data_IF_605467546775
#
_entry.id   IF_605467546775
#
_cell.length_a   1.000
_cell.length_b   1.000
_cell.length_c   1.000
_cell.angle_alpha   90.00
_cell.angle_beta   90.00
_cell.angle_gamma   90.00
#
_symmetry.space_group_name_H-M   'P 1'
#
loop_
_entity.id
_entity.type
_entity.pdbx_description
1 polymer ?
#
# COMPACT_ATOMS: atom_id res chain seq x y z
N UNK A 1 -11.87 -10.33 -3.43
CA UNK A 1 -13.00 -9.23 -3.25
C UNK A 1 -12.24 -8.27 -2.62
N UNK A 2 -12.19 -6.93 -3.17
CA UNK A 2 -11.94 -5.60 -2.68
C UNK A 2 -12.79 -5.07 -1.33
N UNK A 3 -12.26 -4.66 -0.71
CA UNK A 3 -12.62 -4.10 0.62
C UNK A 3 -13.62 -2.54 0.65
N UNK A 4 -12.30 -2.28 -0.57
CA UNK A 4 -12.62 -0.96 -0.85
C UNK A 4 -12.48 -0.36 -2.03
N UNK A 5 -12.39 1.19 -2.43
CA UNK A 5 -12.38 1.59 -3.58
C UNK A 5 -11.32 2.30 -3.61
N UNK A 6 -10.02 2.42 -4.48
CA UNK A 6 -9.18 3.22 -4.11
C UNK A 6 -8.68 4.46 -4.71
N UNK A 7 -9.75 4.94 -5.31
CA UNK A 7 -10.03 5.80 -5.88
C UNK A 7 -8.86 6.49 -7.07
N UNK A 8 -8.08 7.38 -7.03
CA UNK A 8 -6.96 7.64 -8.38
C UNK A 8 -5.86 7.04 -7.95
N UNK A 9 -5.11 6.10 -8.36
CA UNK A 9 -3.84 5.48 -7.90
C UNK A 9 -2.59 6.52 -8.33
N UNK A 10 -1.60 6.67 -6.98
CA UNK A 10 -0.58 7.43 -7.42
C UNK A 10 0.64 7.10 -6.94
N UNK A 11 1.69 6.94 -7.57
CA UNK A 11 3.11 6.57 -7.27
C UNK A 11 3.94 7.92 -7.23
N UNK A 12 4.87 8.09 -5.77
CA UNK A 12 5.68 8.99 -5.77
C UNK A 12 6.66 8.57 -6.66
N UNK A 13 7.68 9.82 -6.89
CA UNK A 13 8.79 9.94 -7.78
C UNK A 13 9.67 8.86 -7.44
N UNK A 14 9.97 7.99 -6.27
CA UNK A 14 10.76 7.69 -5.59
C UNK A 14 10.72 5.97 -5.68
N UNK A 15 9.02 5.71 -5.87
CA UNK A 15 8.61 4.75 -6.90
C UNK A 15 9.25 4.29 -7.74
N UNK A 16 8.88 5.48 -8.71
CA UNK A 16 8.82 5.88 -9.96
C UNK A 16 9.85 5.21 -10.91
N UNK A 17 11.23 5.66 -9.71
CA UNK A 17 12.51 5.45 -10.62
C UNK A 17 12.77 3.84 -10.40
N UNK A 18 11.91 3.17 -9.78
CA UNK A 18 12.19 1.66 -9.61
C UNK A 18 11.23 0.72 -10.39
N UNK A 19 10.31 1.55 -11.44
CA UNK A 19 9.85 0.72 -12.27
C UNK A 19 10.31 0.04 -13.23
N UNK A 20 11.69 0.87 -13.36
CA UNK A 20 12.67 0.19 -14.69
C UNK A 20 13.00 -1.50 -13.99
N UNK A 21 12.73 -1.76 -12.90
CA UNK A 21 13.07 -3.34 -12.61
C UNK A 21 11.53 -3.68 -12.52
N UNK A 22 11.35 -4.79 -13.66
CA UNK A 22 10.11 -5.59 -13.99
C UNK A 22 10.04 -6.77 -12.57
N UNK A 23 10.51 -6.60 -12.10
CA UNK A 23 10.49 -7.97 -10.74
C UNK A 23 9.93 -6.37 -9.61
N UNK A 24 10.38 -5.06 -9.57
CA UNK A 24 9.73 -4.02 -8.90
C UNK A 24 8.14 -3.54 -8.83
N UNK A 25 8.04 -3.81 -10.02
CA UNK A 25 6.86 -3.30 -10.80
C UNK A 25 5.91 -4.66 -10.28
N UNK A 26 6.33 -5.68 -10.90
CA UNK A 26 5.03 -6.80 -10.23
C UNK A 26 4.69 -6.31 -8.50
N UNK A 27 5.77 -6.58 -7.76
CA UNK A 27 5.77 -6.57 -6.30
C UNK A 27 4.80 -4.96 -6.25
N UNK A 28 4.92 -4.38 -6.75
CA UNK A 28 4.08 -2.89 -6.74
C UNK A 28 2.59 -3.32 -6.82
N UNK A 29 2.74 -3.90 -8.12
CA UNK A 29 1.42 -4.25 -8.75
C UNK A 29 0.13 -5.36 -7.33
N UNK A 30 1.08 -6.43 -7.18
CA UNK A 30 0.71 -7.21 -6.21
C UNK A 30 0.31 -6.80 -4.94
N UNK A 31 1.45 -5.73 -4.26
CA UNK A 31 1.20 -5.06 -3.34
C UNK A 31 -0.08 -4.32 -3.27
N UNK A 32 -0.19 -3.75 -4.03
CA UNK A 32 -1.21 -2.76 -4.03
C UNK A 32 -2.80 -3.96 -4.29
N UNK A 33 -2.66 -4.71 -4.89
CA UNK A 33 -4.01 -5.83 -5.20
C UNK A 33 -4.14 -6.17 -3.20
N UNK A 34 -3.12 -6.59 -3.09
CA UNK A 34 -3.22 -7.06 -1.17
C UNK A 34 -4.03 -6.23 -0.40
N UNK A 35 -3.30 -4.56 -0.94
CA UNK A 35 -4.01 -3.71 -0.04
C UNK A 35 -5.61 -3.56 0.33
N UNK A 36 -6.10 -3.56 -1.14
CA UNK A 36 -7.43 -3.59 -1.98
C UNK A 36 -8.33 -4.64 -1.51
N UNK A 37 -7.74 -5.63 -0.85
CA UNK A 37 -8.24 -6.68 -0.77
C UNK A 37 -7.94 -7.03 0.85
N UNK A 38 -8.07 -6.11 1.32
CA UNK A 38 -7.36 -6.09 2.49
C UNK A 38 -6.69 -7.36 3.54
N UNK A 39 -5.64 -7.44 2.78
CA UNK A 39 -4.35 -8.02 3.10
C UNK A 39 -2.98 -6.69 3.37
N UNK A 40 -3.06 -6.69 4.93
CA UNK A 40 -2.25 -5.39 4.87
C UNK A 40 -0.79 -4.86 5.13
N UNK A 41 0.08 -6.54 4.67
CA UNK A 41 1.46 -6.80 4.50
C UNK A 41 1.83 -7.05 5.99
N UNK A 42 3.04 -6.61 5.98
CA UNK A 42 4.02 -6.51 7.05
C UNK A 42 3.65 -5.49 8.35
N UNK A 43 2.45 -5.34 9.17
CA UNK A 43 2.25 -4.56 9.68
C UNK A 43 1.91 -5.34 11.16
N UNK A 44 2.22 -4.90 12.34
CA UNK A 44 1.34 -5.48 13.75
C UNK A 44 0.14 -5.68 13.56
N UNK A 45 -0.60 -6.52 15.07
CA UNK A 45 -1.51 -6.70 14.84
C UNK A 45 -2.37 -5.31 15.58
N UNK A 46 -1.90 -5.17 15.78
CA UNK A 46 -2.99 -3.70 16.64
C UNK A 46 -2.84 -2.91 15.08
N UNK A 47 -1.86 -2.91 14.45
CA UNK A 47 -2.13 -1.58 13.32
C UNK A 47 -3.04 -2.52 11.98
N UNK A 48 -3.12 -3.76 12.12
CA UNK A 48 -3.81 -4.28 11.17
C UNK A 48 -5.07 -4.07 11.55
N UNK A 49 -5.43 -4.34 13.24
CA UNK A 49 -6.17 -3.54 13.83
C UNK A 49 -7.38 -2.44 13.67
N UNK A 50 -6.74 -1.93 13.64
CA UNK A 50 -6.54 -0.13 13.12
C UNK A 50 -6.97 -0.13 11.74
N UNK A 51 -6.36 -0.52 10.78
CA UNK A 51 -7.11 -0.76 9.04
C UNK A 51 -8.17 -1.30 9.85
N UNK A 52 -8.45 -2.49 9.86
CA UNK A 52 -9.97 -3.15 9.75
C UNK A 52 -11.12 -2.12 10.50
N UNK A 53 -11.32 -1.27 11.59
CA UNK A 53 -11.79 -0.06 12.17
C UNK A 53 -11.97 0.92 10.80
N UNK A 54 -10.64 1.09 10.51
CA UNK A 54 -10.51 2.33 9.22
C UNK A 54 -11.61 1.89 8.52
N UNK A 55 -11.82 0.65 7.89
CA UNK A 55 -13.09 0.17 7.10
C UNK A 55 -14.66 0.83 6.98
N UNK A 56 -14.44 -0.06 8.64
CA UNK A 56 -15.89 0.37 8.84
C UNK A 56 -15.98 1.97 9.78
N UNK A 57 -15.08 2.79 9.63
CA UNK A 57 -15.61 3.90 10.22
C UNK A 57 -15.14 5.00 9.10
N UNK A 58 -14.73 4.82 7.93
CA UNK A 58 -14.23 5.86 7.33
C UNK A 58 -13.14 6.75 7.53
N UNK A 59 -11.78 5.86 7.61
CA UNK A 59 -11.01 6.35 8.22
C UNK A 59 -9.48 5.94 7.33
N UNK A 60 -8.27 6.77 7.58
CA UNK A 60 -7.49 7.04 6.22
C UNK A 60 -6.67 5.17 6.72
N UNK A 61 -6.46 4.29 5.63
CA UNK A 61 -5.84 3.44 5.42
C UNK A 61 -4.11 3.00 5.17
N UNK A 62 -4.03 2.59 5.90
CA UNK A 62 -2.24 2.20 5.43
C UNK A 62 -1.70 0.68 5.55
N UNK A 63 -0.23 0.48 4.45
CA UNK A 63 -0.42 -0.88 4.47
C UNK A 63 1.19 -1.01 3.88
N UNK A 64 1.91 -1.84 4.57
CA UNK A 64 3.13 -1.96 4.19
C UNK A 64 3.72 -3.60 3.90
N UNK A 65 4.28 -3.70 2.62
CA UNK A 65 4.84 -4.67 1.90
C UNK A 65 6.69 -4.44 1.79
N UNK A 66 7.04 -6.05 1.72
CA UNK A 66 8.72 -6.31 1.88
C UNK A 66 8.76 -7.18 0.71
N UNK A 67 9.18 -6.39 -0.47
CA UNK A 67 9.98 -7.56 -1.20
C UNK A 67 10.60 -8.95 -0.91
N UNK A 68 10.23 -10.14 -1.13
CA UNK A 68 10.84 -11.35 -0.81
C UNK A 68 12.43 -11.05 -1.56
N UNK A 69 13.05 -11.44 -1.04
CA UNK A 69 14.69 -11.76 -1.38
C UNK A 69 15.41 -10.52 -1.62
N UNK A 70 14.73 -9.59 -1.38
CA UNK A 70 15.17 -7.62 -1.60
C UNK A 70 14.66 -6.67 -0.48
N UNK A 71 15.33 -7.22 0.78
CA UNK A 71 14.98 -6.65 2.09
C UNK A 71 15.23 -5.26 2.09
N UNK A 72 15.58 -4.38 1.19
CA UNK A 72 15.81 -3.21 1.10
C UNK A 72 14.33 -2.67 0.07
N UNK A 73 14.00 -3.05 -0.40
CA UNK A 73 12.58 -2.80 -0.88
C UNK A 73 11.38 -3.09 -0.37
N UNK A 74 11.01 -2.03 0.07
CA UNK A 74 9.54 -1.73 0.99
C UNK A 74 8.80 -1.13 0.48
N UNK A 75 7.74 -0.76 0.23
CA UNK A 75 6.59 0.04 0.04
C UNK A 75 5.63 0.15 0.96
N UNK A 76 4.97 1.84 1.17
CA UNK A 76 3.58 2.15 1.65
C UNK A 76 2.64 2.14 0.48
N UNK A 77 1.32 1.56 1.32
CA UNK A 77 0.41 2.19 0.23
C UNK A 77 -0.90 2.54 1.57
N UNK A 78 -1.18 4.40 1.28
CA UNK A 78 -1.83 5.02 1.78
C UNK A 78 -2.82 5.71 1.03
N UNK A 79 -4.20 5.31 1.66
CA UNK A 79 -5.62 5.04 1.17
C UNK A 79 -6.56 6.50 1.81
N UNK A 80 -6.63 7.62 0.91
CA UNK A 80 -7.03 8.40 1.92
C UNK A 80 -8.29 8.87 2.79
N UNK A 81 -8.96 8.97 4.06
CA UNK A 81 -10.10 8.69 4.39
C UNK A 81 -11.30 8.14 3.53
N UNK A 82 -11.36 9.58 2.19
CA UNK A 82 -12.30 9.43 1.81
C UNK A 82 -12.49 8.88 0.61
N UNK A 83 -11.42 7.93 0.40
CA UNK A 83 -11.27 6.97 -0.52
C UNK A 83 -10.85 7.69 -2.26
N UNK A 84 -10.81 9.00 -2.10
CA UNK A 84 -10.32 9.44 -3.48
C UNK A 84 -8.97 9.34 -4.33
N UNK A 85 -8.10 9.36 -3.23
CA UNK A 85 -7.11 8.74 -3.74
C UNK A 85 -5.58 7.60 -3.01
N UNK A 86 -5.07 6.75 -3.42
CA UNK A 86 -4.60 5.81 -3.06
C UNK A 86 -3.10 6.58 -3.38
N UNK A 87 -2.14 6.63 -2.93
CA UNK A 87 -0.76 6.50 -3.12
C UNK A 87 0.50 5.12 -2.67
N UNK A 88 1.38 4.97 -3.33
CA UNK A 88 2.09 4.34 -3.56
C UNK A 88 3.73 5.01 -2.88
N UNK A 89 4.30 4.63 -2.28
CA UNK A 89 5.91 5.48 -1.95
C UNK A 89 6.23 4.58 -1.03
N UNK A 90 7.68 5.13 -0.80
CA UNK A 90 8.59 4.62 -0.31
C UNK A 90 8.60 5.09 1.41
N UNK A 91 9.22 4.40 2.26
CA UNK A 91 9.39 5.01 3.94
C UNK A 91 9.89 6.15 4.05
N UNK A 92 10.85 6.67 2.96
CA UNK A 92 11.67 7.19 3.22
C UNK A 92 11.01 8.89 2.23
N UNK A 93 9.74 8.80 2.22
CA UNK A 93 9.42 9.45 1.27
C UNK A 93 7.90 10.00 2.00
N UNK A 94 7.86 10.01 3.53
CA UNK A 94 6.63 10.00 3.89
C UNK A 94 6.48 11.30 5.00
#
# INVERSE_FOLDING_TARGET
>A
MRKFEPGNVHSTPGVNAKLKDAGFMRFMIVSLNRHINGDWGSMCDEDKAANEEALVDGLRLMSVYKRKDHPDDTIWIITEADRSATTILLPSEY
#
